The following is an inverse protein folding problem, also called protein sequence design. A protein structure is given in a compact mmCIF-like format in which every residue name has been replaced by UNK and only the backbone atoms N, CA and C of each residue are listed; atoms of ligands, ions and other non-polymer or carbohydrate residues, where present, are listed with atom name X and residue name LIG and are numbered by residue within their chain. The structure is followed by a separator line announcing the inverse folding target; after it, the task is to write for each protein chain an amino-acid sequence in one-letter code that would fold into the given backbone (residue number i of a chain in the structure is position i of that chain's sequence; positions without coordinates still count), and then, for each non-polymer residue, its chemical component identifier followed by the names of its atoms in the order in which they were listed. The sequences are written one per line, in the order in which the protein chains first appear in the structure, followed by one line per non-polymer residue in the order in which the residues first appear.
data_IF_940008946524
#
_entry.id   IF_940008946524
#
_cell.length_a   1.000
_cell.length_b   1.000
_cell.length_c   1.000
_cell.angle_alpha   90.00
_cell.angle_beta   90.00
_cell.angle_gamma   90.00
#
_symmetry.space_group_name_H-M   'P 1'
#
loop_
_entity.id
_entity.type
_entity.pdbx_description
1 polymer ?
#
# COMPACT_ATOMS: atom_id res chain seq x y z
N UNK A 1 -32.59 63.71 56.71
CA UNK A 1 -31.26 63.25 57.13
C UNK A 1 -30.41 62.81 55.96
N UNK A 2 -29.16 63.25 55.93
CA UNK A 2 -28.49 63.02 54.72
C UNK A 2 -27.37 61.58 54.78
N UNK A 3 -27.80 60.90 53.95
CA UNK A 3 -27.59 59.50 53.46
C UNK A 3 -26.08 58.92 53.29
N UNK A 4 -25.24 58.60 54.55
CA UNK A 4 -23.64 58.50 54.28
C UNK A 4 -23.72 57.38 52.91
N UNK A 5 -22.75 57.99 51.94
CA UNK A 5 -22.53 57.14 50.36
C UNK A 5 -21.46 56.18 51.16
N UNK A 6 -21.99 54.50 50.66
CA UNK A 6 -20.97 53.66 51.41
C UNK A 6 -19.85 53.43 50.21
N UNK A 7 -18.73 54.29 50.47
CA UNK A 7 -17.42 54.31 50.28
C UNK A 7 -16.68 53.50 51.12
N UNK A 8 -17.14 53.43 52.47
CA UNK A 8 -16.70 52.72 53.21
C UNK A 8 -16.30 51.08 53.08
N UNK A 9 -17.18 50.66 53.09
CA UNK A 9 -17.48 49.10 52.89
C UNK A 9 -16.29 48.73 52.25
N UNK A 10 -16.92 48.70 51.27
CA UNK A 10 -15.89 48.22 50.01
C UNK A 10 -14.04 47.90 50.32
N UNK A 11 -13.86 49.49 50.78
CA UNK A 11 -12.20 49.01 51.04
C UNK A 11 -12.03 48.13 52.65
N UNK A 12 -13.17 47.89 53.14
CA UNK A 12 -13.13 47.00 54.28
C UNK A 12 -12.72 45.67 54.10
N UNK A 13 -13.55 45.05 53.10
CA UNK A 13 -14.01 43.68 52.51
C UNK A 13 -12.44 43.44 51.63
N UNK A 14 -12.48 44.83 50.84
CA UNK A 14 -10.84 44.67 50.42
C UNK A 14 -9.94 43.97 51.31
N UNK A 15 -9.43 44.75 52.34
CA UNK A 15 -8.82 44.57 53.43
C UNK A 15 -8.79 43.49 54.16
N UNK A 16 -10.14 42.92 54.41
CA UNK A 16 -10.07 41.54 54.98
C UNK A 16 -10.26 40.17 53.64
N UNK A 17 -10.10 40.60 52.52
CA UNK A 17 -9.39 39.49 51.46
C UNK A 17 -8.41 39.53 51.63
N UNK A 18 -7.85 40.86 51.51
CA UNK A 18 -5.96 40.97 51.43
C UNK A 18 -5.42 40.68 52.59
N UNK A 19 -5.70 40.62 53.62
CA UNK A 19 -5.68 39.92 55.28
C UNK A 19 -5.79 38.48 54.87
N UNK A 20 -6.73 37.61 54.60
CA UNK A 20 -7.05 36.85 54.53
C UNK A 20 -6.15 35.90 53.62
N UNK A 21 -5.56 36.34 52.29
CA UNK A 21 -4.73 35.98 51.44
C UNK A 21 -3.15 36.02 52.02
N UNK A 22 -3.07 37.34 52.72
CA UNK A 22 -1.69 37.15 53.59
C UNK A 22 -1.57 35.98 54.94
N UNK A 23 -2.77 35.49 55.24
CA UNK A 23 -2.42 34.38 56.03
C UNK A 23 -2.46 32.98 55.41
N UNK A 24 -3.20 33.11 54.73
CA UNK A 24 -2.59 31.52 53.45
C UNK A 24 -1.90 31.75 52.49
N UNK A 25 -0.52 31.97 52.69
CA UNK A 25 0.75 32.29 51.71
C UNK A 25 0.52 30.82 50.56
N UNK A 26 0.53 29.66 51.44
CA UNK A 26 0.40 28.67 50.03
C UNK A 26 -0.40 29.14 49.24
N UNK A 27 -1.76 28.93 49.75
CA UNK A 27 -3.02 29.34 48.77
C UNK A 27 -2.80 30.33 47.61
N UNK A 28 -2.46 31.17 48.49
CA UNK A 28 -2.05 32.47 47.10
C UNK A 28 -1.03 32.07 46.33
N UNK A 29 0.23 31.60 46.79
CA UNK A 29 1.06 30.70 45.76
C UNK A 29 0.32 30.01 44.94
N UNK A 30 0.08 28.90 45.34
CA UNK A 30 -0.93 27.85 44.34
C UNK A 30 -2.38 28.83 43.32
N UNK A 31 -2.82 29.53 43.67
CA UNK A 31 -3.54 30.49 42.88
C UNK A 31 -2.72 31.38 41.83
N UNK A 32 -1.14 31.62 41.83
CA UNK A 32 -0.58 32.44 40.91
C UNK A 32 0.09 31.49 40.52
N UNK A 33 1.24 30.49 40.78
CA UNK A 33 1.79 29.19 40.56
C UNK A 33 0.86 28.13 39.69
N UNK A 34 -0.34 27.97 39.83
CA UNK A 34 -0.81 26.61 39.12
C UNK A 34 -1.27 27.50 37.84
N UNK A 35 -1.94 28.41 37.75
CA UNK A 35 -1.75 28.69 35.82
C UNK A 35 -0.47 29.05 35.13
N UNK A 36 0.25 28.95 35.65
CA UNK A 36 1.52 29.28 35.47
C UNK A 36 1.84 28.02 34.81
N UNK A 37 2.36 27.21 35.70
CA UNK A 37 2.48 26.07 35.62
C UNK A 37 1.57 25.38 34.37
N UNK A 38 0.51 25.07 34.25
CA UNK A 38 -0.86 24.66 33.66
C UNK A 38 0.15 25.36 32.10
N UNK A 39 0.17 26.74 32.02
CA UNK A 39 0.61 27.30 30.69
C UNK A 39 2.15 26.99 30.02
N UNK A 40 3.04 26.60 30.93
CA UNK A 40 4.52 26.24 31.02
C UNK A 40 4.54 24.71 30.55
N UNK A 41 3.51 24.34 31.07
CA UNK A 41 2.72 22.33 30.24
C UNK A 41 2.47 22.60 29.11
N UNK A 42 1.62 23.31 28.72
CA UNK A 42 1.26 23.29 27.65
C UNK A 42 1.71 23.78 26.12
N UNK A 43 2.96 24.86 26.80
CA UNK A 43 4.07 25.06 26.12
C UNK A 43 4.68 24.53 25.60
N UNK A 44 5.32 23.44 26.35
CA UNK A 44 6.39 22.64 26.36
C UNK A 44 5.77 21.41 25.47
N UNK A 45 4.33 21.07 25.75
CA UNK A 45 3.24 19.94 25.41
C UNK A 45 3.44 20.32 23.41
N UNK A 46 3.33 21.97 23.33
CA UNK A 46 3.33 22.28 21.66
C UNK A 46 4.42 22.38 21.58
N UNK A 47 5.44 22.47 22.33
CA UNK A 47 6.83 22.47 21.57
C UNK A 47 7.37 20.76 21.12
N UNK A 48 6.83 19.90 21.71
CA UNK A 48 7.01 18.36 21.04
C UNK A 48 5.99 18.10 20.02
N UNK A 49 5.35 19.27 19.63
CA UNK A 49 4.46 18.93 18.35
C UNK A 49 5.58 19.72 17.33
N UNK A 50 5.89 19.23 16.59
CA UNK A 50 6.25 19.81 15.31
C UNK A 50 4.93 20.40 14.45
N UNK A 51 4.96 21.71 14.38
CA UNK A 51 4.41 22.68 13.48
C UNK A 51 4.70 22.34 11.86
N UNK A 52 3.76 21.38 11.42
CA UNK A 52 3.99 21.56 10.02
C UNK A 52 3.64 22.60 9.34
N UNK A 53 3.61 23.63 8.89
CA UNK A 53 3.74 24.56 8.15
C UNK A 53 3.03 24.23 6.69
N UNK A 54 1.82 23.69 6.13
CA UNK A 54 1.86 23.19 4.72
C UNK A 54 1.26 24.71 4.18
N UNK A 55 1.82 25.08 3.50
CA UNK A 55 1.19 26.40 2.21
C UNK A 55 -0.23 25.77 1.79
N UNK A 56 -0.92 26.33 1.53
CA UNK A 56 -1.86 26.31 1.15
C UNK A 56 -2.39 26.87 -0.81
N UNK A 57 -2.45 25.34 -1.42
CA UNK A 57 -2.75 25.06 -2.86
C UNK A 57 -1.58 24.27 -3.40
N UNK A 58 -1.30 24.25 -4.59
CA UNK A 58 0.05 23.88 -5.42
C UNK A 58 1.33 24.42 -5.19
N UNK A 59 2.09 24.09 -4.60
CA UNK A 59 3.91 24.38 -4.57
C UNK A 59 4.64 24.55 -5.77
N UNK A 60 5.15 25.75 -6.25
CA UNK A 60 6.22 25.47 -7.12
C UNK A 60 7.91 25.40 -6.75
N UNK A 61 8.21 25.18 -5.38
CA UNK A 61 9.09 24.57 -5.36
C UNK A 61 9.70 23.89 -4.33
N UNK A 62 10.64 23.23 -3.99
CA UNK A 62 11.64 22.08 -3.50
C UNK A 62 11.36 22.41 -2.15
N UNK A 63 10.50 21.66 -1.33
CA UNK A 63 9.98 22.44 0.19
C UNK A 63 9.36 21.37 0.40
N UNK A 64 8.46 21.10 1.72
CA UNK A 64 7.68 20.21 2.38
C UNK A 64 6.05 20.80 1.28
N UNK A 65 6.35 21.27 0.42
CA UNK A 65 4.70 21.60 -0.31
C UNK A 65 5.31 20.51 -1.39
N UNK A 66 5.52 19.34 -1.67
CA UNK A 66 5.98 18.78 -3.21
C UNK A 66 4.86 18.76 -4.35
N UNK A 67 5.23 19.35 -5.37
CA UNK A 67 3.58 19.00 -6.26
C UNK A 67 3.44 17.68 -6.34
N UNK A 68 1.97 17.63 -6.24
CA UNK A 68 0.86 15.93 -6.46
C UNK A 68 1.56 15.08 -7.38
N UNK A 69 1.80 15.72 -8.43
CA UNK A 69 1.86 15.02 -9.75
C UNK A 69 3.10 15.28 -11.19
N UNK A 70 4.40 15.89 -10.10
CA UNK A 70 5.82 15.67 -10.46
C UNK A 70 5.88 14.44 -10.71
N UNK A 71 6.13 13.79 -12.16
CA UNK A 71 6.69 12.22 -12.09
C UNK A 71 7.56 12.08 -12.26
N UNK A 72 9.04 13.17 -11.96
CA UNK A 72 10.27 13.01 -11.77
C UNK A 72 10.60 13.27 -10.27
N UNK A 73 11.16 13.11 -9.20
CA UNK A 73 11.24 13.04 -7.95
C UNK A 73 10.96 14.63 -7.42
N UNK A 74 10.34 15.21 -6.79
CA UNK A 74 10.30 14.43 -5.27
C UNK A 74 9.76 13.11 -4.66
N UNK A 75 10.60 12.74 -3.93
CA UNK A 75 9.71 11.37 -3.08
C UNK A 75 8.97 12.37 -2.13
N UNK A 76 7.81 12.30 -2.21
CA UNK A 76 6.71 13.11 -1.49
C UNK A 76 6.21 12.24 -0.70
N UNK A 77 6.26 12.74 0.55
CA UNK A 77 6.05 11.30 1.98
C UNK A 77 4.48 11.59 1.36
N UNK A 78 3.87 12.56 1.02
CA UNK A 78 2.30 12.38 1.36
C UNK A 78 1.61 11.86 0.24
N UNK A 79 2.52 11.86 -1.21
CA UNK A 79 1.67 11.32 -2.55
C UNK A 79 2.47 10.22 -2.98
N UNK A 80 1.76 9.23 -3.30
CA UNK A 80 2.52 7.87 -3.91
C UNK A 80 1.41 7.70 -4.97
N UNK A 81 2.16 7.74 -6.16
CA UNK A 81 1.73 7.34 -7.41
C UNK A 81 1.58 5.34 -7.38
N UNK A 82 0.33 4.59 -7.76
CA UNK A 82 0.35 3.11 -7.57
C UNK A 82 1.18 2.63 -8.10
N UNK A 83 1.95 1.21 -7.98
CA UNK A 83 2.71 0.83 -9.12
C UNK A 83 1.74 0.41 -10.06
N UNK A 84 1.79 0.45 -11.08
CA UNK A 84 1.46 -0.32 -12.18
C UNK A 84 1.13 -1.94 -12.37
N UNK A 85 0.08 -2.69 -13.02
CA UNK A 85 0.46 -3.89 -12.90
C UNK A 85 1.34 -4.21 -13.60
N UNK A 86 2.08 -4.20 -14.93
CA UNK A 86 3.49 -3.83 -15.00
C UNK A 86 4.93 -3.72 -14.19
N UNK A 87 4.25 -2.77 -13.58
CA UNK A 87 5.02 -2.80 -12.43
C UNK A 87 5.32 -3.49 -11.29
N UNK A 88 4.23 -4.13 -11.36
CA UNK A 88 4.08 -5.22 -9.69
C UNK A 88 5.03 -6.48 -10.44
N UNK A 89 4.47 -6.71 -11.76
CA UNK A 89 5.18 -7.70 -12.74
C UNK A 89 6.50 -8.17 -12.56
N UNK A 90 7.13 -7.00 -13.05
CA UNK A 90 8.51 -6.57 -13.01
C UNK A 90 9.28 -6.43 -11.69
N UNK A 91 8.51 -6.42 -10.84
CA UNK A 91 8.95 -6.73 -9.18
C UNK A 91 9.12 -7.82 -8.71
N UNK A 92 8.16 -8.80 -8.85
CA UNK A 92 8.04 -10.31 -8.73
C UNK A 92 9.02 -11.04 -9.01
N UNK A 93 9.84 -10.43 -10.00
CA UNK A 93 11.17 -11.12 -10.47
C UNK A 93 12.71 -9.99 -10.05
N UNK A 94 12.08 -9.52 -9.12
CA UNK A 94 13.67 -8.29 -8.34
C UNK A 94 13.18 -9.27 -7.30
N UNK A 95 14.99 -8.93 -7.05
CA UNK A 95 15.59 -10.09 -5.80
C UNK A 95 16.38 -8.57 -4.69
N UNK A 96 15.45 -7.23 -4.26
CA UNK A 96 15.98 -6.24 -3.48
C UNK A 96 17.32 -6.69 -2.90
N UNK A 97 17.66 -8.06 -2.18
CA UNK A 97 18.70 -8.34 -1.41
C UNK A 97 20.49 -9.02 -2.32
N UNK A 98 19.81 -9.13 -4.25
CA UNK A 98 20.99 -9.47 -4.76
C UNK A 98 20.89 -10.54 -5.32
N UNK A 99 21.73 -10.80 -6.31
CA UNK A 99 21.91 -12.40 -6.86
C UNK A 99 23.58 -13.09 -6.01
N UNK A 100 23.45 -12.72 -5.08
CA UNK A 100 25.26 -13.23 -4.44
C UNK A 100 26.18 -12.46 -5.35
N UNK A 101 27.52 -13.68 -4.73
CA UNK A 101 28.62 -12.08 -5.11
C UNK A 101 29.47 -13.60 -5.81
N UNK A 102 28.96 -14.73 -6.62
CA UNK A 102 29.26 -14.99 -7.50
C UNK A 102 28.99 -14.41 -8.83
N UNK A 103 30.04 -13.86 -9.78
CA UNK A 103 29.36 -13.55 -10.92
C UNK A 103 29.07 -14.23 -12.07
N UNK A 104 29.02 -15.39 -12.17
CA UNK A 104 28.25 -16.27 -12.87
C UNK A 104 27.35 -16.12 -12.75
N UNK A 105 26.69 -16.74 -11.66
CA UNK A 105 25.39 -16.74 -10.48
C UNK A 105 24.42 -15.34 -11.01
N UNK A 106 25.29 -14.19 -10.17
CA UNK A 106 24.80 -13.10 -10.09
C UNK A 106 24.53 -12.71 -11.55
N UNK A 107 25.07 -12.55 -12.54
CA UNK A 107 25.04 -12.07 -13.94
C UNK A 107 24.03 -13.21 -14.42
N UNK A 108 23.88 -14.35 -14.37
CA UNK A 108 23.20 -15.09 -14.85
C UNK A 108 21.19 -14.88 -14.46
N UNK A 109 21.30 -14.43 -12.92
CA UNK A 109 19.92 -14.08 -12.76
C UNK A 109 19.24 -13.51 -12.94
N UNK A 110 20.72 -12.00 -13.14
CA UNK A 110 19.60 -10.67 -13.05
C UNK A 110 19.42 -10.49 -14.66
N UNK A 111 20.18 -11.01 -15.65
CA UNK A 111 20.22 -10.99 -16.89
C UNK A 111 18.59 -12.24 -16.89
N UNK A 112 18.06 -12.99 -16.38
CA UNK A 112 17.22 -14.14 -16.42
C UNK A 112 15.39 -13.08 -15.94
N UNK A 113 16.07 -12.22 -14.77
CA UNK A 113 15.62 -11.41 -14.04
C UNK A 113 15.06 -10.04 -15.20
N UNK A 114 15.75 -9.73 -15.66
CA UNK A 114 15.76 -8.52 -16.23
C UNK A 114 14.88 -9.03 -18.15
N UNK A 115 15.31 -9.99 -18.22
CA UNK A 115 14.47 -10.97 -19.85
C UNK A 115 13.06 -11.24 -18.98
N UNK A 116 12.88 -11.36 -17.67
CA UNK A 116 11.24 -11.17 -17.39
C UNK A 116 10.99 -12.95 -17.33
N UNK A 117 12.11 -13.29 -17.16
CA UNK A 117 12.15 -15.13 -16.54
C UNK A 117 11.80 -14.88 -15.75
N UNK A 118 10.23 -15.83 -14.84
CA UNK A 118 9.68 -15.84 -13.28
C UNK A 118 9.36 -17.46 -13.77
N UNK A 119 8.59 -18.26 -14.29
CA UNK A 119 7.85 -19.36 -14.54
C UNK A 119 8.68 -20.22 -13.69
N UNK A 120 8.05 -21.22 -12.69
CA UNK A 120 8.31 -22.20 -11.94
C UNK A 120 8.43 -23.43 -12.88
N UNK A 121 7.69 -23.66 -13.94
CA UNK A 121 7.94 -24.75 -14.95
C UNK A 121 9.01 -24.38 -15.51
N UNK A 122 10.01 -25.76 -15.43
CA UNK A 122 11.21 -25.85 -16.20
C UNK A 122 11.05 -26.05 -17.77
N UNK A 123 9.74 -26.77 -17.67
CA UNK A 123 9.99 -26.46 -19.62
C UNK A 123 9.48 -25.22 -20.25
N UNK A 124 8.86 -24.46 -19.07
CA UNK A 124 8.36 -23.14 -19.98
C UNK A 124 9.77 -22.72 -20.41
N UNK A 125 10.20 -21.70 -21.83
CA UNK A 125 10.77 -20.90 -22.66
C UNK A 125 11.07 -19.88 -21.42
N UNK A 126 10.37 -19.36 -20.39
CA UNK A 126 10.50 -18.64 -19.58
C UNK A 126 10.52 -18.58 -17.88
N UNK A 127 11.01 -20.06 -18.20
CA UNK A 127 11.51 -20.82 -16.63
C UNK A 127 12.62 -19.89 -15.99
N UNK A 128 12.64 -19.99 -14.75
CA UNK A 128 13.94 -19.52 -13.63
C UNK A 128 14.36 -20.22 -13.72
N UNK A 129 16.16 -19.74 -14.04
CA UNK A 129 17.14 -20.36 -14.13
C UNK A 129 17.80 -21.65 -12.81
N UNK A 130 18.43 -22.69 -12.79
CA UNK A 130 17.93 -23.65 -12.09
C UNK A 130 19.50 -22.76 -11.12
N UNK A 131 20.10 -22.45 -11.73
CA UNK A 131 21.19 -21.99 -11.03
C UNK A 131 20.87 -20.75 -10.06
N UNK A 132 19.81 -20.31 -10.39
CA UNK A 132 19.45 -19.24 -9.65
C UNK A 132 18.33 -19.51 -8.27
N UNK A 133 17.95 -20.89 -8.03
CA UNK A 133 16.98 -21.55 -8.12
C UNK A 133 17.80 -21.25 -6.03
N UNK A 134 19.38 -21.17 -5.79
CA UNK A 134 19.82 -20.86 -4.26
C UNK A 134 19.93 -19.32 -3.83
N UNK A 135 20.25 -18.79 -4.56
CA UNK A 135 20.58 -17.10 -4.55
C UNK A 135 19.04 -16.27 -4.46
N UNK A 136 17.90 -16.97 -4.63
CA UNK A 136 16.70 -16.40 -5.22
C UNK A 136 15.77 -16.91 -5.83
N UNK A 137 14.49 -17.00 -5.55
CA UNK A 137 13.22 -17.35 -6.16
C UNK A 137 12.46 -15.69 -6.67
N UNK A 138 11.86 -15.98 -7.96
CA UNK A 138 11.11 -14.95 -8.15
C UNK A 138 9.72 -14.94 -7.35
N UNK A 139 9.06 -14.02 -6.99
CA UNK A 139 7.69 -14.43 -5.75
C UNK A 139 6.58 -14.28 -7.03
N UNK A 140 5.65 -15.26 -6.29
CA UNK A 140 4.17 -14.99 -7.18
C UNK A 140 2.91 -14.03 -6.13
N UNK A 141 2.05 -14.30 -7.09
CA UNK A 141 0.82 -13.92 -6.47
C UNK A 141 -0.05 -15.07 -6.59
N UNK A 142 -0.24 -15.51 -5.44
CA UNK A 142 -1.14 -16.88 -4.72
C UNK A 142 -2.83 -16.35 -5.49
N UNK A 143 -3.32 -17.40 -6.23
CA UNK A 143 -4.58 -16.51 -6.15
C UNK A 143 -5.75 -18.16 -5.72
N UNK A 144 -6.60 -17.58 -4.60
CA UNK A 144 -7.56 -19.00 -4.08
C UNK A 144 -9.23 -18.76 -4.18
N UNK A 145 -9.95 -19.67 -4.54
CA UNK A 145 -9.47 -21.05 -4.61
C UNK A 145 -9.39 -21.28 -6.09
N UNK A 146 -8.54 -22.82 -6.22
CA UNK A 146 -8.63 -23.27 -7.43
C UNK A 146 -9.49 -23.66 -8.02
N UNK A 147 -10.06 -22.96 -8.61
CA UNK A 147 -11.62 -23.39 -9.49
C UNK A 147 -11.68 -22.89 -11.29
N UNK A 148 -12.61 -23.27 -11.90
CA UNK A 148 -13.17 -22.29 -12.87
C UNK A 148 -13.46 -20.88 -13.10
N UNK A 149 -13.83 -20.37 -12.17
CA UNK A 149 -13.90 -18.86 -11.69
C UNK A 149 -12.38 -18.50 -11.59
N UNK A 150 -11.71 -18.69 -11.08
CA UNK A 150 -10.00 -18.14 -10.56
C UNK A 150 -9.39 -18.62 -11.95
N UNK A 151 -9.41 -19.87 -12.31
CA UNK A 151 -8.70 -20.22 -12.91
C UNK A 151 -8.82 -20.03 -14.60
N UNK A 152 -9.78 -20.46 -14.92
CA UNK A 152 -10.41 -20.38 -16.65
C UNK A 152 -10.68 -18.84 -17.29
N UNK A 153 -11.39 -18.58 -16.43
CA UNK A 153 -12.44 -16.96 -16.45
C UNK A 153 -11.56 -15.60 -15.53
N UNK A 154 -11.28 -15.88 -14.42
CA UNK A 154 -10.22 -14.67 -13.90
C UNK A 154 -8.65 -14.78 -14.60
N UNK A 155 -8.37 -15.51 -14.24
CA UNK A 155 -6.74 -15.63 -14.68
C UNK A 155 -6.26 -15.96 -16.35
N UNK A 156 -7.54 -16.19 -17.25
CA UNK A 156 -7.31 -15.80 -18.29
C UNK A 156 -7.53 -14.76 -18.61
N UNK A 157 -8.79 -13.98 -18.57
CA UNK A 157 -8.58 -12.71 -18.87
C UNK A 157 -8.02 -12.00 -18.09
N UNK A 158 -7.40 -11.54 -17.11
CA UNK A 158 -6.17 -10.80 -16.82
C UNK A 158 -4.68 -11.60 -17.28
N UNK A 159 -4.51 -12.62 -18.26
CA UNK A 159 -3.47 -12.97 -18.31
C UNK A 159 -3.72 -12.54 -20.09
N UNK A 160 -4.81 -12.33 -20.75
CA UNK A 160 -4.92 -11.28 -22.26
C UNK A 160 -4.82 -9.75 -22.04
N UNK A 161 -4.66 -9.17 -20.77
CA UNK A 161 -4.70 -7.88 -20.61
C UNK A 161 -3.32 -7.92 -19.96
N UNK A 162 -2.56 -9.02 -19.76
CA UNK A 162 -1.09 -8.58 -19.17
C UNK A 162 -0.29 -10.07 -19.61
N UNK A 163 -0.31 -9.87 -21.46
CA UNK A 163 0.74 -10.81 -21.65
C UNK A 163 2.20 -10.35 -21.66
N UNK A 164 2.88 -11.60 -22.08
CA UNK A 164 4.17 -11.18 -22.30
C UNK A 164 4.39 -9.66 -22.64
N UNK A 165 5.52 -9.09 -22.88
CA UNK A 165 5.51 -7.77 -23.62
C UNK A 165 7.36 -7.77 -23.11
N UNK A 166 8.00 -8.02 -24.76
CA UNK A 166 9.20 -7.24 -24.71
C UNK A 166 9.79 -5.68 -24.92
N UNK A 167 10.29 -5.61 -24.22
CA UNK A 167 10.61 -4.21 -24.28
C UNK A 167 11.95 -3.73 -25.15
N UNK A 168 12.50 -4.75 -24.91
CA UNK A 168 14.04 -4.63 -25.58
C UNK A 168 14.54 -6.13 -26.31
N UNK A 169 15.81 -6.63 -26.78
CA UNK A 169 15.67 -7.93 -26.99
C UNK A 169 16.30 -8.93 -25.54
N UNK A 170 16.94 -8.03 -24.78
CA UNK A 170 17.18 -8.72 -23.26
C UNK A 170 16.38 -8.28 -22.07
N UNK A 171 15.26 -7.47 -22.42
CA UNK A 171 14.59 -7.08 -21.24
C UNK A 171 12.88 -7.64 -21.72
N UNK A 172 12.04 -7.85 -20.79
CA UNK A 172 10.80 -7.94 -21.05
C UNK A 172 9.80 -8.10 -19.78
N UNK A 173 8.48 -7.71 -19.81
CA UNK A 173 7.64 -8.20 -18.95
C UNK A 173 7.45 -9.05 -18.68
N UNK A 174 7.39 -10.07 -17.68
CA UNK A 174 6.62 -11.19 -17.32
C UNK A 174 5.06 -10.87 -17.92
N UNK A 175 4.89 -12.56 -18.05
CA UNK A 175 3.30 -12.53 -18.48
C UNK A 175 2.42 -12.64 -16.73
N UNK A 176 0.98 -12.17 -17.07
CA UNK A 176 0.48 -12.31 -15.62
C UNK A 176 0.30 -14.31 -15.42
N UNK A 177 0.08 -14.85 -16.54
CA UNK A 177 -0.05 -16.52 -16.24
C UNK A 177 1.23 -16.77 -15.74
N UNK A 178 2.96 -16.51 -16.24
CA UNK A 178 3.75 -16.78 -15.44
C UNK A 178 3.70 -16.42 -13.87
N UNK A 179 2.85 -15.30 -13.57
CA UNK A 179 3.23 -15.12 -12.19
C UNK A 179 2.58 -15.32 -10.88
N UNK A 180 1.33 -16.03 -11.42
CA UNK A 180 0.18 -17.09 -10.46
C UNK A 180 0.65 -17.88 -10.16
N UNK A 181 0.08 -18.61 -9.19
CA UNK A 181 -0.05 -19.70 -8.38
C UNK A 181 -0.85 -20.00 -7.96
N UNK A 182 -1.64 -21.23 -8.14
CA UNK A 182 -3.01 -21.48 -7.43
C UNK A 182 -3.41 -22.29 -6.38
N UNK A 183 -4.16 -21.99 -5.24
CA UNK A 183 -4.20 -23.15 -4.24
C UNK A 183 -5.77 -23.29 -4.18
N UNK A 184 -6.26 -24.66 -3.79
CA UNK A 184 -7.18 -25.00 -4.30
C UNK A 184 -8.31 -24.66 -3.24
N UNK A 185 -7.45 -23.90 -2.23
CA UNK A 185 -8.09 -23.38 -0.70
C UNK A 185 -7.83 -22.54 0.09
N UNK A 186 -7.58 -21.54 1.53
CA UNK A 186 -6.93 -21.01 2.12
C UNK A 186 -6.30 -22.22 3.15
N UNK A 187 -7.07 -23.21 3.35
CA UNK A 187 -5.79 -23.61 4.46
C UNK A 187 -4.47 -24.69 3.55
N UNK A 188 -4.96 -24.97 2.40
CA UNK A 188 -3.69 -25.37 1.25
C UNK A 188 -2.49 -24.12 1.40
N UNK A 189 -3.25 -22.85 1.06
CA UNK A 189 -2.49 -21.32 1.14
C UNK A 189 -1.42 -21.58 2.36
N UNK A 190 -2.24 -21.57 3.48
CA UNK A 190 -1.52 -21.26 5.03
C UNK A 190 -0.48 -22.35 5.51
N UNK A 191 -0.55 -23.41 4.75
CA UNK A 191 -0.16 -24.81 5.39
C UNK A 191 1.46 -24.59 3.97
N UNK A 192 1.19 -23.98 2.93
CA UNK A 192 2.13 -23.52 1.98
C UNK A 192 2.88 -22.86 2.42
N UNK A 193 2.87 -22.04 3.47
CA UNK A 193 3.52 -20.44 3.49
C UNK A 193 3.94 -21.49 5.31
N UNK A 194 3.58 -21.62 6.19
CA UNK A 194 3.18 -22.23 7.44
C UNK A 194 4.79 -23.15 7.16
N UNK A 195 4.53 -24.02 6.36
CA UNK A 195 5.72 -25.57 5.80
C UNK A 195 7.15 -24.65 5.93
N UNK A 196 7.77 -25.28 6.58
CA UNK A 196 9.49 -24.93 6.32
C UNK A 196 9.95 -24.80 5.15
N UNK A 197 9.56 -25.06 4.07
CA UNK A 197 9.70 -24.88 2.59
C UNK A 197 9.63 -23.75 1.87
N UNK A 198 8.24 -22.88 2.73
CA UNK A 198 8.18 -21.75 2.24
C UNK A 198 9.27 -20.99 1.45
N UNK A 199 9.26 -20.35 0.21
CA UNK A 199 10.05 -19.13 0.16
C UNK A 199 11.90 -19.85 -0.68
N UNK A 200 12.11 -21.08 -0.33
CA UNK A 200 13.27 -21.70 -0.50
C UNK A 200 13.08 -22.84 -1.79
N UNK A 201 11.95 -23.14 -2.13
CA UNK A 201 12.27 -24.38 -3.52
C UNK A 201 11.09 -23.50 -4.35
N UNK A 202 11.07 -23.88 -5.41
CA UNK A 202 10.37 -23.59 -7.12
C UNK A 202 9.15 -24.37 -6.84
N UNK A 203 8.47 -24.74 -6.13
CA UNK A 203 7.00 -25.48 -5.77
C UNK A 203 6.40 -25.28 -4.85
N UNK A 204 7.36 -24.16 -3.81
CA UNK A 204 6.67 -23.63 -2.76
C UNK A 204 7.46 -22.09 -3.05
N UNK A 205 7.31 -21.55 -4.23
CA UNK A 205 7.95 -20.13 -4.41
C UNK A 205 7.15 -18.69 -3.11
N UNK A 206 8.46 -17.66 -2.98
CA UNK A 206 7.94 -16.67 -2.20
C UNK A 206 6.64 -15.83 -2.71
N UNK A 207 5.54 -15.73 -2.08
CA UNK A 207 4.44 -15.06 -2.37
C UNK A 207 4.53 -13.29 -2.05
N UNK A 208 3.98 -12.50 -3.14
CA UNK A 208 4.20 -11.18 -2.81
C UNK A 208 3.03 -10.95 -2.44
N UNK A 209 2.26 -11.58 -2.78
CA UNK A 209 0.47 -11.21 -2.32
C UNK A 209 -0.14 -12.27 -2.47
N UNK A 210 -1.41 -12.48 -1.86
CA UNK A 210 -2.58 -13.66 -2.10
C UNK A 210 -3.77 -12.31 -2.35
N UNK A 211 -4.59 -13.10 -3.72
CA UNK A 211 -6.09 -12.49 -4.05
C UNK A 211 -7.04 -13.96 -3.41
N UNK A 212 -7.65 -13.94 -2.23
CA UNK A 212 -8.43 -14.79 -1.58
C UNK A 212 -10.13 -14.69 -2.47
N UNK A 213 -10.49 -15.44 -2.83
CA UNK A 213 -12.48 -15.07 -3.11
C UNK A 213 -13.13 -15.76 -2.29
N UNK A 214 -13.79 -15.26 -1.63
CA UNK A 214 -15.05 -15.71 -0.52
C UNK A 214 -16.07 -15.77 -0.96
N UNK A 215 -16.65 -15.32 -2.19
CA UNK A 215 -17.70 -15.39 -2.63
C UNK A 215 -17.54 -15.08 -4.35
N UNK A 216 -18.21 -15.51 -4.98
CA UNK A 216 -18.04 -15.44 -7.22
C UNK A 216 -19.38 -16.18 -7.93
N UNK A 217 -19.71 -15.18 -8.85
CA UNK A 217 -20.80 -15.01 -9.35
C UNK A 217 -21.09 -17.08 -9.53
N UNK A 218 -22.06 -17.39 -9.80
CA UNK A 218 -22.42 -18.92 -10.21
C UNK A 218 -22.22 -18.71 -11.90
N UNK A 219 -22.61 -18.04 -12.39
CA UNK A 219 -22.69 -17.81 -13.88
C UNK A 219 -22.03 -16.91 -14.26
N UNK A 220 -20.73 -17.87 -15.23
CA UNK A 220 -19.67 -16.61 -15.59
C UNK A 220 -20.47 -15.76 -16.89
N UNK A 221 -19.17 -14.63 -16.91
CA UNK A 221 -19.83 -13.56 -18.45
C UNK A 221 -20.94 -12.87 -17.83
N UNK A 222 -21.85 -12.87 -16.53
CA UNK A 222 -22.60 -12.25 -16.14
C UNK A 222 -21.91 -11.37 -15.04
N UNK A 223 -22.54 -10.08 -15.02
CA UNK A 223 -22.52 -9.31 -13.31
C UNK A 223 -23.15 -10.07 -11.96
N UNK A 224 -22.13 -10.37 -10.90
CA UNK A 224 -22.43 -10.58 -10.22
C UNK A 224 -21.66 -10.67 -8.33
N UNK A 225 -22.09 -10.73 -7.59
CA UNK A 225 -21.49 -10.75 -6.13
C UNK A 225 -20.03 -11.30 -6.65
N UNK A 226 -18.72 -10.14 -6.24
CA UNK A 226 -17.63 -10.96 -5.73
C UNK A 226 -17.19 -10.35 -4.41
N UNK A 227 -16.94 -11.24 -3.48
CA UNK A 227 -16.20 -10.58 -2.46
C UNK A 227 -14.74 -11.07 -2.04
N UNK A 228 -13.43 -10.39 -1.99
CA UNK A 228 -12.21 -11.54 -1.79
C UNK A 228 -11.03 -10.51 -0.75
N UNK A 229 -10.48 -11.11 -0.74
CA UNK A 229 -9.10 -10.46 0.36
C UNK A 229 -7.80 -10.34 -0.40
N UNK A 230 -7.05 -9.38 0.16
CA UNK A 230 -5.89 -9.37 -0.72
C UNK A 230 -5.27 -9.65 0.77
N UNK A 231 -4.10 -10.23 0.56
CA UNK A 231 -3.40 -10.99 1.49
C UNK A 231 -1.69 -10.78 1.09
N UNK A 232 -0.78 -9.93 2.20
CA UNK A 232 0.67 -8.93 1.51
C UNK A 232 1.16 -9.70 2.88
N UNK A 233 2.48 -9.74 2.74
CA UNK A 233 3.21 -10.14 3.93
C UNK A 233 3.52 -8.85 4.76
N UNK A 234 3.28 -9.23 6.21
CA UNK A 234 3.54 -7.97 6.94
C UNK A 234 4.65 -8.69 8.13
N UNK A 235 5.68 -8.16 8.19
CA UNK A 235 6.71 -8.60 8.93
C UNK A 235 6.87 -7.26 9.91
N UNK A 236 5.74 -7.05 10.78
CA UNK A 236 5.84 -6.76 11.99
C UNK A 236 7.35 -6.01 12.45
N UNK A 237 8.05 -5.30 12.20
CA UNK A 237 9.42 -4.64 12.30
C UNK A 237 10.65 -3.91 11.43
N UNK A 238 10.38 -3.76 10.12
CA UNK A 238 11.28 -3.17 9.37
C UNK A 238 11.25 -1.83 8.86
N UNK A 239 11.99 -1.01 8.78
CA UNK A 239 12.27 0.11 8.18
C UNK A 239 11.58 0.25 7.11
N UNK A 240 10.58 0.14 6.32
CA UNK A 240 10.19 0.38 5.10
C UNK A 240 9.93 -1.20 4.13
N UNK A 241 9.01 -0.82 3.44
CA UNK A 241 8.36 -1.93 2.57
C UNK A 241 7.65 -3.23 2.92
N UNK A 242 6.76 -2.46 4.40
CA UNK A 242 5.91 -3.50 4.99
C UNK A 242 4.24 -3.09 5.01
N UNK A 243 3.40 -4.22 3.75
CA UNK A 243 2.24 -3.50 3.74
C UNK A 243 1.59 -3.72 5.31
N UNK A 244 0.99 -2.77 6.04
CA UNK A 244 0.38 -2.76 7.20
C UNK A 244 -0.77 -3.33 7.45
N UNK A 245 -0.70 -4.05 8.27
CA UNK A 245 -2.17 -4.95 8.92
C UNK A 245 -3.75 -3.94 8.88
N UNK A 246 -4.56 -4.08 8.26
CA UNK A 246 -5.69 -3.88 8.34
C UNK A 246 -6.56 -4.04 9.93
N UNK A 247 -5.82 -5.12 10.54
CA UNK A 247 -6.51 -5.02 11.70
C UNK A 247 -5.70 -3.76 12.83
N UNK A 248 -7.15 -3.33 13.23
CA UNK A 248 -6.82 -1.59 14.00
C UNK A 248 -5.64 -1.55 15.04
N UNK A 249 -4.85 -2.85 15.30
CA UNK A 249 -3.43 -2.80 16.15
C UNK A 249 -2.51 -1.85 15.81
N UNK A 250 -2.65 -1.40 14.52
CA UNK A 250 -1.32 -0.45 13.89
C UNK A 250 -1.43 0.81 14.05
N UNK A 251 -3.34 1.19 14.27
CA UNK A 251 -3.77 2.83 14.87
C UNK A 251 -3.43 2.88 15.97
N UNK A 252 -2.33 3.98 15.94
CA UNK A 252 -1.83 4.59 17.17
C UNK A 252 -3.00 5.86 16.96
N UNK A 253 -4.02 5.53 17.90
CA UNK A 253 -5.02 6.85 18.41
C UNK A 253 -4.28 8.08 19.19
N UNK A 254 -3.18 8.17 19.48
CA UNK A 254 -2.48 9.52 20.10
C UNK A 254 -1.69 9.84 18.77
N UNK A 255 -1.66 9.16 18.05
CA UNK A 255 -0.53 9.76 16.82
C UNK A 255 -0.76 11.37 16.19
N UNK A 256 -0.12 12.31 16.67
CA UNK A 256 -0.26 13.70 16.12
C UNK A 256 0.21 14.27 14.57
N UNK A 257 1.01 13.40 14.15
CA UNK A 257 1.45 13.71 12.95
C UNK A 257 1.46 12.43 11.85
N UNK A 258 0.71 13.13 11.00
CA UNK A 258 0.51 12.20 10.07
C UNK A 258 1.74 10.89 9.43
N UNK A 259 1.30 10.11 9.76
CA UNK A 259 2.48 8.87 9.09
C UNK A 259 2.51 8.23 7.08
N UNK A 260 3.07 9.08 6.61
CA UNK A 260 3.08 8.43 5.37
C UNK A 260 3.47 7.19 4.90
N UNK A 261 4.15 6.31 5.53
CA UNK A 261 4.82 5.00 5.22
C UNK A 261 3.76 4.23 5.47
N UNK A 262 2.76 3.82 6.33
CA UNK A 262 1.72 2.86 5.80
C UNK A 262 1.05 3.24 4.43
N UNK A 263 0.93 4.15 3.82
CA UNK A 263 0.22 4.40 3.06
C UNK A 263 1.48 4.15 1.94
N UNK A 264 2.43 4.82 2.33
CA UNK A 264 3.47 4.43 0.40
C UNK A 264 3.65 2.75 0.47
N UNK A 265 3.31 2.39 1.52
CA UNK A 265 3.96 0.66 1.60
C UNK A 265 2.32 -0.21 0.74
N UNK A 266 1.55 0.36 1.01
CA UNK A 266 0.07 0.16 -0.24
C UNK A 266 0.15 0.70 -1.29
N UNK A 267 0.60 1.84 -1.41
CA UNK A 267 0.73 2.26 -2.79
C UNK A 267 1.87 1.38 -3.51
N UNK A 268 3.23 1.35 -3.33
CA UNK A 268 4.09 0.53 -3.99
C UNK A 268 4.29 -0.72 -3.63
N UNK A 269 3.69 -1.24 -2.69
CA UNK A 269 4.09 -3.09 -2.58
C UNK A 269 3.02 -3.83 -3.56
N UNK A 270 2.20 -2.80 -3.74
CA UNK A 270 0.92 -3.54 -5.41
C UNK A 270 -0.45 -4.03 -4.76
N UNK A 271 -1.01 -3.34 -3.34
CA UNK A 271 -2.05 -3.44 -2.70
C UNK A 271 -3.27 -2.81 -3.49
N UNK A 272 -3.04 -1.71 -3.98
CA UNK A 272 -3.92 -0.80 -4.87
C UNK A 272 -3.81 -1.32 -6.35
N UNK A 273 -2.86 -1.51 -6.75
CA UNK A 273 -2.30 -2.64 -8.30
C UNK A 273 -3.64 -3.45 -8.08
N UNK A 274 -3.51 -4.48 -6.85
CA UNK A 274 -4.30 -5.96 -7.61
C UNK A 274 -5.29 -5.20 -6.75
N UNK A 275 -6.26 -4.49 -6.12
CA UNK A 275 -7.13 -3.91 -5.62
C UNK A 275 -8.07 -3.66 -7.45
N UNK A 276 -7.48 -2.37 -7.87
CA UNK A 276 -7.61 -2.05 -8.91
C UNK A 276 -8.14 -3.41 -9.99
N UNK A 277 -7.08 -4.17 -9.73
CA UNK A 277 -7.23 -5.09 -10.53
C UNK A 277 -8.50 -6.10 -10.75
N UNK A 278 -8.73 -6.21 -9.16
CA UNK A 278 -9.80 -6.71 -9.33
C UNK A 278 -11.19 -6.40 -9.55
N UNK A 279 -11.05 -5.05 -9.68
CA UNK A 279 -12.35 -4.34 -9.40
C UNK A 279 -12.76 -3.81 -11.27
N UNK A 280 -11.56 -3.68 -12.10
CA UNK A 280 -11.65 -3.47 -12.92
C UNK A 280 -12.05 -5.22 -13.93
N UNK A 281 -11.74 -6.08 -13.32
CA UNK A 281 -12.46 -7.30 -13.30
C UNK A 281 -13.86 -7.47 -13.31
N UNK A 282 -14.01 -6.87 -12.08
CA UNK A 282 -15.25 -6.96 -11.94
C UNK A 282 -16.21 -6.30 -12.86
N UNK A 283 -15.62 -4.93 -12.77
CA UNK A 283 -16.39 -4.11 -13.81
C UNK A 283 -16.33 -4.11 -15.42
N UNK A 284 -15.34 -4.60 -15.83
CA UNK A 284 -15.04 -5.30 -17.20
C UNK A 284 -16.56 -6.25 -17.81
N UNK A 285 -16.54 -7.02 -17.05
CA UNK A 285 -17.51 -8.57 -16.68
C UNK A 285 -17.21 -9.13 -18.32
N UNK A 286 -15.56 -9.67 -17.94
CA UNK A 286 -15.40 -10.34 -19.58
C UNK A 286 -16.05 -11.46 -19.80
N UNK A 287 -16.31 -11.58 -21.49
CA UNK A 287 -16.82 -12.15 -22.25
C UNK A 287 -16.51 -13.43 -21.42
N UNK A 288 -17.61 -14.44 -21.82
CA UNK A 288 -17.37 -15.82 -21.39
C UNK A 288 -18.62 -16.80 -22.79
N UNK A 289 -17.90 -17.73 -23.52
CA UNK A 289 -18.05 -18.50 -24.32
C UNK A 289 -17.69 -19.99 -24.62
N UNK A 290 -18.14 -20.54 -24.54
CA UNK A 290 -18.10 -22.22 -24.88
C UNK A 290 -16.76 -22.38 -23.95
N UNK A 291 -16.99 -21.99 -22.79
CA UNK A 291 -15.66 -21.86 -21.27
C UNK A 291 -14.75 -21.84 -21.90
N UNK A 292 -14.46 -20.74 -22.16
CA UNK A 292 -13.54 -19.63 -22.52
C UNK A 292 -13.84 -17.91 -22.51
N UNK A 293 -12.99 -17.40 -22.30
CA UNK A 293 -12.87 -16.33 -22.34
C UNK A 293 -11.65 -15.58 -23.08
N UNK A 294 -11.62 -14.15 -23.83
CA UNK A 294 -11.02 -13.66 -24.73
C UNK A 294 -10.46 -12.14 -24.13
N UNK A 295 -11.33 -12.35 -22.65
CA UNK A 295 -10.54 -10.86 -21.85
C UNK A 295 -11.21 -9.53 -22.46
N UNK A 296 -12.53 -9.73 -23.53
CA UNK A 296 -12.51 -8.82 -23.87
C UNK A 296 -13.97 -8.52 -22.69
N UNK A 297 -14.20 -6.89 -22.40
CA UNK A 297 -15.30 -6.39 -21.43
C UNK A 297 -16.77 -6.44 -22.18
N UNK A 298 -17.51 -7.09 -22.02
CA UNK A 298 -18.87 -6.95 -21.99
C UNK A 298 -19.53 -5.68 -21.59
N UNK A 299 -18.87 -4.91 -20.74
CA UNK A 299 -19.72 -3.94 -20.27
C UNK A 299 -19.35 -2.43 -21.46
N UNK A 300 -20.16 -1.74 -21.66
CA UNK A 300 -19.41 -0.53 -22.58
C UNK A 300 -18.93 0.42 -21.75
N UNK A 301 -19.27 0.90 -20.72
CA UNK A 301 -18.36 1.84 -19.48
C UNK A 301 -16.98 1.13 -18.84
N UNK A 302 -16.77 0.48 -19.28
CA UNK A 302 -15.49 -0.53 -18.82
C UNK A 302 -14.36 -0.37 -19.88
N UNK A 303 -14.35 -0.04 -21.23
CA UNK A 303 -13.46 0.16 -21.98
C UNK A 303 -13.48 1.62 -22.18
N UNK A 304 -12.38 2.26 -22.21
CA UNK A 304 -11.72 3.28 -22.68
C UNK A 304 -11.66 3.72 -24.32
N UNK A 305 -12.52 4.58 -24.71
CA UNK A 305 -12.28 4.88 -26.31
C UNK A 305 -10.94 4.89 -26.82
N UNK A 306 -10.16 3.48 -27.92
CA UNK A 306 -9.11 4.24 -27.93
C UNK A 306 -9.23 4.87 -29.18
N UNK A 307 -8.62 6.12 -28.93
CA UNK A 307 -8.52 7.43 -29.39
C UNK A 307 -7.09 8.00 -29.55
N UNK A 308 -6.33 8.31 -30.35
CA UNK A 308 -5.03 9.36 -29.92
C UNK A 308 -4.99 9.95 -28.77
N UNK A 309 -5.95 10.89 -28.79
CA UNK A 309 -6.00 12.09 -27.51
C UNK A 309 -6.48 11.16 -26.46
N UNK A 310 -6.40 10.16 -25.94
CA UNK A 310 -7.30 9.51 -24.88
C UNK A 310 -5.29 9.10 -24.69
N UNK A 311 -4.53 8.15 -26.05
CA UNK A 311 -3.41 7.97 -25.75
C UNK A 311 -2.78 8.48 -25.55
N UNK A 312 -2.81 9.98 -26.08
CA UNK A 312 -2.00 11.19 -25.29
C UNK A 312 -2.01 11.49 -24.18
N UNK A 313 -3.76 11.64 -23.71
CA UNK A 313 -3.36 11.58 -22.17
C UNK A 313 -3.37 10.78 -21.30
N UNK A 314 -2.97 9.75 -21.64
CA UNK A 314 -2.66 8.50 -20.41
C UNK A 314 -0.91 8.97 -20.99
N UNK A 315 -0.36 8.46 -21.86
CA UNK A 315 1.17 8.87 -22.15
C UNK A 315 1.99 10.21 -20.96
N UNK A 316 1.06 11.20 -21.21
CA UNK A 316 0.88 12.62 -20.31
C UNK A 316 1.07 12.33 -18.75
N UNK A 317 0.32 11.26 -18.71
CA UNK A 317 0.48 10.82 -16.89
C UNK A 317 1.38 10.15 -16.31
N UNK A 318 2.02 9.37 -17.18
CA UNK A 318 3.61 8.66 -17.09
C UNK A 318 4.56 9.46 -17.03
#
# INVERSE_FOLDING_TARGET
MEAATPHGYTRTLLWKNVRLKRKHPIKTLFEVVLPIALLALLGYLKSQMADTNRGTGWATWYGPSDPLYRGSSPNTNYVQAEATMTGLLLDLGSNRNGYGSDPIVSTTCRKASLAGHISTNPTSPYAWPSLCQSVGLPKKIAIVPDNTFTRQYFAEAVGQWYPRLDLTSNIAVPSFADSVVFFPNEQALEDSITEGRYGVTLDSPPLAAAIVFTAMPSTLGTPGNIEYSLRFNTTTGGNGGVVPRTSGDVVDLLQRGLDPNAYKSYAREGFYTLQTLVTRFATCVPDWKDGKTTGTCTMPNAVAAATPQVDAMLLQQV
#
